data_IF_325658686777
#
_entry.id   IF_325658686777
#
_cell.length_a   1.000
_cell.length_b   1.000
_cell.length_c   1.000
_cell.angle_alpha   90.00
_cell.angle_beta   90.00
_cell.angle_gamma   90.00
#
_symmetry.space_group_name_H-M   'P 1'
#
loop_
_entity.id
_entity.type
_entity.pdbx_description
1 polymer ?
#
# COMPACT_ATOMS: atom_id res chain seq x y z
N UNK A 1 27.55 -10.23 -22.33
CA UNK A 1 27.22 -11.39 -21.42
C UNK A 1 25.58 -11.06 -21.49
N UNK A 2 24.83 -12.46 -22.41
CA UNK A 2 23.52 -12.03 -21.92
C UNK A 2 22.80 -12.39 -20.88
N UNK A 3 21.80 -11.82 -20.36
CA UNK A 3 21.00 -11.77 -19.26
C UNK A 3 19.87 -12.70 -19.65
N UNK A 4 19.88 -13.67 -19.27
CA UNK A 4 18.75 -15.29 -19.11
C UNK A 4 18.03 -14.61 -18.33
N UNK A 5 16.58 -15.26 -18.70
CA UNK A 5 15.15 -15.22 -18.25
C UNK A 5 15.63 -15.21 -16.38
N UNK A 6 16.27 -16.36 -16.13
CA UNK A 6 16.80 -16.85 -14.65
C UNK A 6 17.49 -15.92 -13.75
N UNK A 7 18.49 -15.81 -14.38
CA UNK A 7 18.94 -14.29 -14.00
C UNK A 7 18.25 -13.16 -13.14
N UNK A 8 17.66 -12.84 -14.27
CA UNK A 8 16.41 -11.62 -13.93
C UNK A 8 15.50 -12.33 -12.31
N UNK A 9 14.88 -13.70 -12.91
CA UNK A 9 14.41 -14.05 -11.65
C UNK A 9 15.01 -14.06 -10.42
N UNK A 10 16.12 -14.72 -10.46
CA UNK A 10 17.06 -14.88 -9.21
C UNK A 10 17.20 -13.40 -8.65
N UNK A 11 17.95 -12.36 -9.79
CA UNK A 11 18.10 -11.11 -9.12
C UNK A 11 16.55 -10.43 -8.23
N UNK A 12 15.53 -10.44 -8.93
CA UNK A 12 14.36 -10.31 -8.43
C UNK A 12 13.82 -10.59 -6.87
N UNK A 13 13.78 -11.87 -7.16
CA UNK A 13 13.91 -13.08 -5.82
C UNK A 13 14.59 -12.53 -5.20
N UNK A 14 15.58 -12.14 -5.18
CA UNK A 14 16.96 -11.50 -3.93
C UNK A 14 17.01 -10.33 -3.84
N UNK A 15 16.40 -9.25 -4.45
CA UNK A 15 15.89 -8.00 -4.23
C UNK A 15 14.85 -8.11 -3.36
N UNK A 16 13.96 -8.72 -3.65
CA UNK A 16 12.50 -8.80 -2.73
C UNK A 16 12.87 -9.67 -1.23
N UNK A 17 13.54 -10.63 -1.43
CA UNK A 17 14.00 -10.88 -0.13
C UNK A 17 14.96 -10.10 0.92
N UNK A 18 15.37 -9.36 0.45
CA UNK A 18 16.63 -8.49 0.63
C UNK A 18 16.19 -7.55 1.34
N UNK A 19 15.25 -6.39 0.39
CA UNK A 19 14.53 -5.42 0.91
C UNK A 19 13.51 -5.83 2.22
N UNK A 20 13.15 -7.18 2.04
CA UNK A 20 12.27 -7.62 3.04
C UNK A 20 13.19 -7.94 4.59
N UNK A 21 14.59 -8.44 4.45
CA UNK A 21 14.91 -8.76 5.20
C UNK A 21 15.77 -7.60 6.39
N UNK A 22 16.02 -6.18 4.99
CA UNK A 22 16.24 -4.66 5.71
C UNK A 22 15.19 -4.57 6.83
N UNK A 23 13.72 -4.52 5.99
CA UNK A 23 12.70 -3.84 7.30
C UNK A 23 12.35 -4.91 8.47
N UNK A 24 13.02 -6.39 8.51
CA UNK A 24 12.86 -6.87 9.38
C UNK A 24 13.81 -6.80 10.16
N UNK A 25 14.86 -6.61 10.01
CA UNK A 25 15.92 -6.26 10.94
C UNK A 25 15.98 -4.76 11.73
N UNK A 26 14.90 -3.66 10.56
CA UNK A 26 14.48 -2.53 11.38
C UNK A 26 13.54 -3.12 12.52
N UNK A 27 12.59 -3.66 12.28
CA UNK A 27 11.73 -4.27 13.26
C UNK A 27 12.17 -5.03 14.74
N UNK A 28 13.08 -5.52 14.30
CA UNK A 28 13.70 -6.62 14.86
C UNK A 28 14.71 -5.11 16.53
N UNK A 29 15.38 -4.72 15.46
CA UNK A 29 15.89 -3.80 16.22
C UNK A 29 15.28 -2.61 16.80
N UNK A 30 13.82 -2.05 16.68
CA UNK A 30 13.13 -1.37 17.13
C UNK A 30 12.02 -1.70 18.23
N UNK A 31 11.89 -3.47 17.71
CA UNK A 31 11.35 -4.02 19.31
C UNK A 31 11.71 -4.13 20.18
N UNK A 32 10.68 -3.81 21.64
CA UNK A 32 11.52 -3.69 22.56
C UNK A 32 11.29 -5.22 22.83
N UNK A 33 12.70 -5.71 23.25
CA UNK A 33 12.63 -7.50 24.04
C UNK A 33 11.03 -8.12 24.69
N UNK A 34 10.62 -9.09 24.39
CA UNK A 34 9.70 -9.55 25.41
C UNK A 34 10.38 -9.91 27.04
N UNK A 35 9.59 -9.41 27.65
CA UNK A 35 9.75 -9.87 29.41
C UNK A 35 9.79 -11.43 29.69
N UNK A 36 10.88 -12.05 30.54
CA UNK A 36 10.78 -13.46 30.56
C UNK A 36 9.93 -13.90 31.25
N UNK A 37 9.84 -15.45 31.01
CA UNK A 37 10.44 -15.98 30.44
C UNK A 37 9.43 -17.37 29.34
N UNK A 38 8.59 -17.03 27.96
CA UNK A 38 8.89 -17.93 26.99
C UNK A 38 10.33 -18.33 26.47
N UNK A 39 11.26 -19.63 26.54
CA UNK A 39 12.25 -20.29 26.02
C UNK A 39 12.69 -19.19 24.31
N UNK A 40 13.40 -18.40 24.65
CA UNK A 40 13.64 -17.71 23.39
C UNK A 40 13.71 -18.19 21.83
N UNK A 41 13.93 -19.86 21.95
CA UNK A 41 13.62 -20.77 20.80
C UNK A 41 12.48 -20.83 20.31
N UNK A 42 11.17 -20.34 21.34
CA UNK A 42 9.73 -20.35 20.81
C UNK A 42 9.69 -19.54 19.97
N UNK A 43 9.82 -18.15 20.81
CA UNK A 43 9.76 -16.78 20.09
C UNK A 43 10.47 -17.07 18.63
N UNK A 44 11.34 -17.10 18.95
CA UNK A 44 11.98 -17.00 17.09
C UNK A 44 11.45 -18.28 16.47
N UNK A 45 11.05 -18.91 16.88
CA UNK A 45 10.72 -19.93 15.81
C UNK A 45 9.31 -19.53 15.48
N UNK A 46 8.28 -19.42 16.42
CA UNK A 46 7.11 -18.51 16.02
C UNK A 46 7.22 -17.40 14.74
N UNK A 47 8.22 -16.08 15.19
CA UNK A 47 8.43 -15.31 14.45
C UNK A 47 9.00 -15.94 13.22
N UNK A 48 9.80 -16.73 12.96
CA UNK A 48 10.41 -17.53 11.94
C UNK A 48 9.67 -17.88 11.07
N UNK A 49 8.16 -18.68 11.40
CA UNK A 49 7.34 -19.16 10.75
C UNK A 49 6.75 -17.87 10.15
N UNK A 50 5.85 -16.50 10.91
CA UNK A 50 5.13 -15.71 10.49
C UNK A 50 6.12 -14.83 9.92
N UNK A 51 7.39 -15.04 9.74
CA UNK A 51 8.30 -13.81 8.78
C UNK A 51 8.87 -14.93 7.58
N UNK A 52 8.52 -16.49 7.26
CA UNK A 52 8.93 -17.05 6.61
C UNK A 52 7.96 -17.23 4.85
N UNK A 53 6.17 -17.35 5.40
CA UNK A 53 5.24 -17.09 4.74
C UNK A 53 5.51 -16.17 4.19
N UNK A 54 5.45 -15.13 4.52
CA UNK A 54 5.33 -13.51 3.90
C UNK A 54 6.35 -13.26 2.61
N UNK A 55 7.51 -13.86 2.92
CA UNK A 55 8.59 -13.93 2.20
C UNK A 55 8.65 -14.50 1.35
N UNK A 56 8.13 -15.72 1.02
CA UNK A 56 8.01 -16.92 0.66
C UNK A 56 6.40 -15.94 -0.66
N UNK A 57 5.76 -15.80 -0.14
CA UNK A 57 4.61 -15.28 -0.97
C UNK A 57 4.89 -13.94 -1.56
N UNK A 58 5.59 -12.88 -1.16
CA UNK A 58 6.00 -11.56 -1.75
C UNK A 58 7.27 -12.33 -3.11
N UNK A 59 8.16 -13.20 -2.67
CA UNK A 59 8.93 -13.65 -3.75
C UNK A 59 8.57 -14.11 -5.25
N UNK A 60 7.12 -15.16 -4.43
CA UNK A 60 6.74 -15.76 -5.28
C UNK A 60 5.83 -14.52 -6.31
N UNK A 61 5.22 -13.69 -5.69
CA UNK A 61 4.60 -12.00 -6.13
C UNK A 61 5.51 -11.27 -7.10
N UNK A 62 6.03 -11.52 -6.81
CA UNK A 62 7.62 -10.46 -7.77
C UNK A 62 8.28 -11.02 -8.99
N UNK A 63 7.99 -12.41 -8.47
CA UNK A 63 8.30 -13.45 -9.98
C UNK A 63 7.50 -13.77 -10.88
N UNK A 64 5.90 -13.37 -10.20
CA UNK A 64 4.25 -13.11 -11.50
C UNK A 64 5.03 -12.49 -12.28
N UNK A 65 4.89 -11.01 -11.15
CA UNK A 65 4.80 -9.80 -12.10
C UNK A 65 5.88 -9.62 -12.94
N UNK A 66 7.04 -10.20 -12.90
CA UNK A 66 8.43 -10.07 -13.48
C UNK A 66 7.78 -11.18 -14.67
N UNK A 67 7.54 -12.30 -14.22
CA UNK A 67 6.93 -12.88 -15.72
C UNK A 67 5.88 -12.55 -16.52
N UNK A 68 5.17 -12.34 -15.93
CA UNK A 68 3.69 -11.54 -16.97
C UNK A 68 4.82 -10.17 -18.03
N UNK A 69 5.17 -9.59 -16.81
CA UNK A 69 5.95 -8.39 -17.87
C UNK A 69 7.33 -9.23 -18.59
N UNK A 70 7.83 -9.98 -18.48
CA UNK A 70 8.69 -10.44 -19.46
C UNK A 70 7.72 -11.57 -20.71
N UNK A 71 6.72 -12.34 -20.20
CA UNK A 71 5.89 -12.51 -21.16
C UNK A 71 5.29 -11.83 -21.89
N UNK A 72 5.07 -10.71 -21.91
CA UNK A 72 4.52 -9.29 -22.82
C UNK A 72 5.27 -8.78 -23.24
N UNK A 73 6.85 -8.51 -22.84
CA UNK A 73 8.11 -7.87 -23.56
C UNK A 73 9.24 -8.84 -24.22
N UNK A 74 9.28 -10.03 -23.68
CA UNK A 74 10.13 -10.69 -23.81
C UNK A 74 10.66 -11.19 -25.10
N UNK A 75 9.25 -11.46 -26.20
CA UNK A 75 9.52 -11.80 -27.76
C UNK A 75 10.25 -10.74 -28.33
N UNK A 76 9.90 -9.70 -28.03
CA UNK A 76 10.40 -8.53 -28.50
C UNK A 76 11.62 -7.81 -27.62
N UNK A 77 11.53 -8.03 -26.56
CA UNK A 77 12.76 -7.56 -25.40
C UNK A 77 14.66 -9.22 -25.48
N UNK A 78 13.94 -10.09 -26.01
CA UNK A 78 14.94 -11.33 -26.58
C UNK A 78 16.18 -10.57 -27.55
N UNK A 79 15.54 -10.02 -28.36
CA UNK A 79 15.76 -9.50 -29.53
C UNK A 79 16.78 -8.21 -29.32
N UNK A 80 16.77 -7.34 -28.62
CA UNK A 80 17.16 -6.16 -27.70
C UNK A 80 18.42 -6.58 -27.14
N UNK A 81 19.49 -5.16 -27.68
CA UNK A 81 20.65 -5.02 -26.85
C UNK A 81 20.50 -4.62 -25.07
N UNK A 82 21.04 -5.40 -24.43
CA UNK A 82 20.82 -4.74 -22.93
C UNK A 82 20.79 -3.30 -22.77
N UNK A 83 21.20 -2.18 -23.51
CA UNK A 83 20.42 -0.60 -23.33
C UNK A 83 19.32 -0.41 -23.52
N UNK A 84 19.09 -1.30 -25.14
CA UNK A 84 17.69 -1.15 -25.87
C UNK A 84 16.67 -1.61 -24.77
N UNK A 85 17.10 -2.84 -23.86
CA UNK A 85 15.96 -2.99 -22.95
C UNK A 85 15.90 -2.33 -22.29
N UNK A 86 16.77 -1.46 -21.27
CA UNK A 86 16.31 -0.82 -20.36
C UNK A 86 15.52 0.73 -20.70
N UNK A 87 15.77 0.87 -21.85
CA UNK A 87 15.24 2.19 -22.08
C UNK A 87 13.73 1.60 -22.68
N UNK A 88 13.82 0.61 -23.49
CA UNK A 88 12.11 -0.08 -23.79
C UNK A 88 11.40 -0.38 -22.78
N UNK A 89 12.02 -0.72 -21.08
CA UNK A 89 11.25 -0.72 -20.25
C UNK A 89 10.99 0.64 -19.57
N UNK A 90 11.83 1.22 -19.18
CA UNK A 90 11.34 2.84 -18.79
C UNK A 90 10.42 3.12 -19.88
N UNK A 91 10.58 3.64 -20.68
CA UNK A 91 9.30 3.69 -22.08
C UNK A 91 8.20 3.08 -21.93
N UNK A 92 8.00 1.55 -21.56
CA UNK A 92 6.88 1.42 -20.95
C UNK A 92 6.08 1.75 -20.08
N UNK A 93 6.85 2.08 -18.75
CA UNK A 93 6.13 2.96 -17.72
C UNK A 93 5.90 4.60 -18.20
N UNK A 94 5.95 5.38 -19.44
CA UNK A 94 5.58 6.51 -19.61
C UNK A 94 4.19 6.45 -19.94
N UNK A 95 3.62 7.82 -19.63
CA UNK A 95 1.93 8.10 -19.52
C UNK A 95 1.39 8.19 -21.27
N UNK A 96 0.27 7.99 -22.08
CA UNK A 96 0.24 8.05 -23.56
C UNK A 96 1.02 8.86 -24.64
N UNK A 97 0.61 10.30 -23.46
CA UNK A 97 0.95 11.58 -24.66
C UNK A 97 2.47 11.83 -24.46
N UNK A 98 3.27 10.77 -23.86
CA UNK A 98 4.69 10.49 -24.34
C UNK A 98 5.41 9.46 -24.87
N UNK A 99 4.15 8.42 -24.97
CA UNK A 99 4.96 7.14 -25.97
C UNK A 99 5.42 7.68 -27.51
N UNK A 100 4.92 8.86 -27.95
CA UNK A 100 6.06 9.45 -29.05
C UNK A 100 7.40 9.83 -28.89
N UNK A 101 7.13 10.60 -27.46
CA UNK A 101 8.61 10.70 -27.35
C UNK A 101 9.66 9.40 -26.71
N UNK A 102 8.96 8.50 -26.43
CA UNK A 102 9.60 6.76 -25.99
C UNK A 102 10.25 6.56 -27.58
N UNK A 103 8.84 6.29 -28.15
CA UNK A 103 9.14 5.80 -29.41
C UNK A 103 10.60 6.73 -30.12
N UNK A 104 10.67 7.88 -30.66
CA UNK A 104 11.37 8.82 -30.73
C UNK A 104 13.22 8.13 -29.75
N UNK A 105 12.98 8.82 -28.46
CA UNK A 105 14.29 7.86 -27.97
C UNK A 105 15.02 6.61 -28.40
N UNK A 106 13.79 5.16 -27.84
CA UNK A 106 14.80 4.05 -28.96
C UNK A 106 15.08 4.22 -30.35
N UNK A 107 14.41 5.32 -30.86
CA UNK A 107 15.08 5.51 -32.31
C UNK A 107 16.15 6.07 -32.34
N UNK A 108 16.47 7.12 -31.85
CA UNK A 108 17.54 7.41 -31.71
C UNK A 108 19.08 6.60 -31.04
N UNK A 109 18.44 5.97 -29.90
CA UNK A 109 19.84 4.97 -29.34
C UNK A 109 19.58 3.77 -30.57
N UNK A 110 18.96 3.59 -31.47
CA UNK A 110 19.48 2.48 -32.51
C UNK A 110 21.12 3.46 -33.68
N UNK A 111 20.28 4.59 -33.59
CA UNK A 111 21.67 5.48 -33.77
C UNK A 111 22.95 5.63 -33.03
N UNK A 112 23.06 5.86 -31.71
CA UNK A 112 24.21 6.19 -30.77
C UNK A 112 24.95 4.98 -30.95
N UNK A 113 26.15 4.67 -31.65
CA UNK A 113 26.94 3.76 -31.36
C UNK A 113 27.97 3.67 -30.63
N UNK A 114 28.37 2.42 -30.12
CA UNK A 114 29.33 2.39 -28.95
C UNK A 114 28.65 2.00 -27.94
N UNK A 115 29.04 0.53 -26.64
CA UNK A 115 28.27 0.02 -25.87
C UNK A 115 28.24 1.28 -24.51
N UNK A 116 29.18 1.90 -24.34
CA UNK A 116 29.50 3.30 -23.42
C UNK A 116 28.50 4.04 -23.31
N UNK A 117 28.24 4.74 -24.65
CA UNK A 117 27.46 5.72 -25.37
C UNK A 117 25.92 5.51 -25.05
N UNK A 118 25.59 4.37 -25.64
CA UNK A 118 24.16 3.50 -25.96
C UNK A 118 23.90 3.33 -24.18
N UNK A 119 24.69 3.24 -23.06
CA UNK A 119 24.11 2.69 -21.94
C UNK A 119 23.99 4.14 -21.39
N UNK A 120 24.97 5.45 -21.44
CA UNK A 120 24.56 6.56 -21.09
C UNK A 120 23.47 6.93 -21.93
N UNK A 121 23.24 7.05 -23.28
CA UNK A 121 22.14 7.33 -23.17
C UNK A 121 21.25 6.58 -22.79
N UNK A 122 20.51 5.38 -22.93
CA UNK A 122 19.36 4.89 -22.21
C UNK A 122 19.48 5.25 -20.85
N UNK A 123 20.35 5.41 -19.99
CA UNK A 123 20.54 4.94 -18.87
C UNK A 123 19.80 6.89 -18.60
N UNK A 124 20.19 7.86 -19.15
CA UNK A 124 19.96 9.57 -19.15
C UNK A 124 18.20 9.99 -19.84
N UNK A 125 17.52 8.79 -20.41
CA UNK A 125 16.30 8.75 -20.72
C UNK A 125 15.37 7.91 -20.40
N UNK A 126 16.23 7.06 -19.29
CA UNK A 126 15.51 6.26 -18.49
C UNK A 126 14.98 7.52 -17.08
N UNK A 127 16.49 7.85 -16.96
CA UNK A 127 16.29 9.31 -15.91
C UNK A 127 14.96 9.90 -16.15
N UNK A 128 15.32 10.88 -17.40
CA UNK A 128 14.39 11.48 -17.91
C UNK A 128 13.02 10.94 -17.79
N UNK A 129 12.64 9.82 -18.20
CA UNK A 129 11.60 9.56 -18.22
C UNK A 129 10.81 9.01 -16.67
N UNK A 130 11.72 8.66 -15.72
CA UNK A 130 11.19 8.41 -14.16
C UNK A 130 11.38 9.79 -13.26
N UNK A 131 12.03 10.48 -13.78
CA UNK A 131 12.12 12.01 -13.30
C UNK A 131 11.68 13.27 -14.62
N UNK A 132 10.46 13.12 -14.91
CA UNK A 132 10.05 14.22 -15.44
C UNK A 132 11.15 15.93 -14.47
N UNK A 133 11.82 16.69 -15.07
CA UNK A 133 12.32 17.93 -14.85
C UNK A 133 10.39 18.27 -15.56
N UNK A 134 10.45 18.96 -14.11
CA UNK A 134 9.23 19.91 -13.52
C UNK A 134 9.73 21.16 -14.09
N UNK A 135 8.78 22.30 -14.61
CA UNK A 135 9.17 23.49 -14.77
C UNK A 135 9.79 24.45 -13.73
N UNK A 136 9.04 25.82 -13.99
CA UNK A 136 10.22 26.90 -12.39
C UNK A 136 9.78 26.29 -11.12
N UNK A 137 10.45 25.89 -10.81
CA UNK A 137 10.41 25.55 -9.39
C UNK A 137 10.00 26.47 -8.39
N UNK A 138 9.23 27.86 -8.16
CA UNK A 138 9.13 28.60 -7.83
C UNK A 138 7.75 28.37 -6.88
N UNK A 139 6.52 27.73 -7.75
CA UNK A 139 5.66 27.69 -7.09
C UNK A 139 5.77 26.13 -6.10
N UNK A 140 6.48 25.23 -6.67
CA UNK A 140 6.51 23.83 -5.35
C UNK A 140 7.23 24.54 -4.10
N UNK A 141 8.30 25.26 -4.84
CA UNK A 141 9.42 26.09 -3.74
C UNK A 141 8.61 26.99 -2.57
N UNK A 142 7.21 27.85 -2.87
CA UNK A 142 6.66 28.73 -2.51
C UNK A 142 5.58 27.99 -1.28
N UNK A 143 4.91 26.94 -2.08
CA UNK A 143 3.69 26.26 -1.34
C UNK A 143 4.48 24.73 -0.40
N UNK A 144 5.50 24.40 -0.58
CA UNK A 144 6.32 24.20 0.47
C UNK A 144 6.69 24.61 1.45
N UNK A 145 7.24 26.00 1.42
CA UNK A 145 7.32 27.40 2.38
C UNK A 145 6.27 27.55 3.49
N UNK A 146 4.69 27.89 2.50
CA UNK A 146 3.64 28.00 3.25
C UNK A 146 3.58 26.79 4.22
N UNK A 147 3.54 25.63 3.32
CA UNK A 147 3.21 24.46 4.58
C UNK A 147 4.44 24.06 5.85
N UNK A 148 5.22 24.39 5.92
CA UNK A 148 6.49 24.50 6.60
C UNK A 148 5.98 25.84 7.61
N UNK A 149 5.59 26.71 7.54
CA UNK A 149 5.39 27.76 7.95
C UNK A 149 3.98 27.37 8.73
N UNK A 150 3.21 26.91 8.10
CA UNK A 150 1.87 26.04 8.85
C UNK A 150 2.10 25.35 10.18
N UNK A 151 3.29 24.62 10.07
CA UNK A 151 3.12 23.52 10.88
C UNK A 151 4.38 23.78 11.55
N UNK A 152 5.41 24.80 11.31
CA UNK A 152 6.22 25.56 12.74
C UNK A 152 5.02 26.89 13.56
N UNK A 153 4.13 27.21 12.97
CA UNK A 153 3.21 27.88 13.70
C UNK A 153 1.43 27.67 14.45
N UNK A 154 1.90 26.25 13.86
CA UNK A 154 0.40 25.08 14.90
C UNK A 154 1.22 24.28 16.24
N UNK A 155 2.76 24.09 16.11
CA UNK A 155 3.11 23.05 17.04
C UNK A 155 3.71 23.77 18.59
N UNK A 156 3.43 24.32 18.67
CA UNK A 156 4.18 25.27 20.12
C UNK A 156 2.70 25.04 21.18
N UNK A 157 1.37 25.08 20.78
CA UNK A 157 0.15 24.07 21.36
C UNK A 157 -0.40 23.46 21.51
N UNK A 158 0.14 22.47 20.42
CA UNK A 158 0.21 21.12 20.59
C UNK A 158 1.33 20.13 21.07
N UNK A 159 2.65 20.49 20.99
CA UNK A 159 3.88 19.17 21.31
C UNK A 159 3.81 19.94 23.02
N UNK A 160 3.57 20.92 24.15
CA UNK A 160 3.42 20.55 24.70
C UNK A 160 2.85 19.49 25.81
N UNK A 161 1.37 19.24 25.25
CA UNK A 161 0.46 18.05 25.59
C UNK A 161 0.89 16.90 25.29
N UNK A 162 1.39 16.25 24.18
CA UNK A 162 1.34 15.29 23.14
C UNK A 162 2.34 14.80 21.88
N UNK A 163 3.81 14.65 22.66
CA UNK A 163 4.74 14.92 21.26
C UNK A 163 3.94 14.21 20.01
N UNK A 164 3.90 12.73 20.00
CA UNK A 164 3.80 12.42 19.24
C UNK A 164 2.77 12.40 18.08
N UNK A 165 1.59 13.59 18.33
CA UNK A 165 0.72 14.18 17.34
C UNK A 165 1.23 15.33 16.79
N UNK A 166 2.26 16.35 17.53
CA UNK A 166 3.07 17.44 16.47
C UNK A 166 3.86 16.89 15.96
N UNK A 167 4.38 15.49 16.06
CA UNK A 167 5.42 14.97 14.97
C UNK A 167 4.44 14.51 13.98
N UNK A 168 3.58 13.90 14.15
CA UNK A 168 2.80 13.27 13.58
C UNK A 168 1.65 14.30 12.43
N UNK A 169 1.50 15.53 12.65
CA UNK A 169 0.72 17.04 12.36
C UNK A 169 1.86 17.77 11.29
N UNK A 170 2.58 17.28 11.92
CA UNK A 170 4.13 18.39 10.96
C UNK A 170 4.62 16.80 10.28
N UNK A 171 4.61 15.84 10.58
CA UNK A 171 4.84 15.34 8.75
C UNK A 171 3.92 14.92 8.04
N UNK A 172 2.81 15.08 8.09
CA UNK A 172 1.35 14.90 7.38
C UNK A 172 1.40 16.32 6.90
N UNK A 173 1.33 17.13 7.00
CA UNK A 173 1.50 18.35 6.53
C UNK A 173 2.36 18.76 5.52
N UNK A 174 3.74 17.98 6.11
CA UNK A 174 4.60 18.47 5.41
C UNK A 174 4.51 17.43 3.97
N UNK A 175 4.26 16.44 4.10
CA UNK A 175 4.03 15.43 2.88
C UNK A 175 2.97 15.76 2.00
N UNK A 176 1.63 15.86 2.82
CA UNK A 176 0.33 16.25 1.73
C UNK A 176 0.77 17.25 0.98
N UNK A 177 1.27 18.64 1.54
CA UNK A 177 1.53 19.47 0.77
C UNK A 177 2.65 19.92 -0.30
N UNK A 178 3.78 18.58 -0.27
CA UNK A 178 4.46 18.46 -1.20
C UNK A 178 4.21 17.66 -2.16
N UNK A 179 3.10 17.16 -1.68
CA UNK A 179 2.25 15.94 -2.60
C UNK A 179 1.11 17.16 -3.38
N UNK A 180 0.74 17.94 -3.03
CA UNK A 180 0.11 19.03 -3.87
C UNK A 180 0.68 19.72 -4.39
N UNK A 181 1.46 20.17 -4.19
CA UNK A 181 2.43 20.82 -5.07
C UNK A 181 2.82 20.31 -6.29
N UNK A 182 3.15 19.18 -5.96
CA UNK A 182 3.45 18.35 -7.48
C UNK A 182 2.64 17.79 -8.09
N UNK A 183 1.06 17.31 -7.15
CA UNK A 183 0.12 17.91 -8.51
C UNK A 183 -0.35 18.92 -9.10
N UNK A 184 -0.59 19.88 -8.70
CA UNK A 184 -0.20 21.59 -9.80
C UNK A 184 0.31 21.28 -10.42
N UNK A 185 1.76 21.01 -9.93
CA UNK A 185 2.99 21.23 -10.88
C UNK A 185 2.59 20.64 -12.45
N UNK A 186 1.96 19.30 -11.86
CA UNK A 186 1.76 18.49 -13.45
C UNK A 186 0.66 18.94 -13.50
N UNK A 187 -0.79 19.68 -13.08
CA UNK A 187 -2.26 19.79 -13.98
C UNK A 187 -1.99 20.95 -14.72
N UNK A 188 -1.40 20.44 -15.93
CA UNK A 188 -1.99 21.95 -17.19
C UNK A 188 -3.20 22.66 -17.48
N UNK A 189 -4.13 21.17 -17.11
CA UNK A 189 -5.31 21.34 -16.95
C UNK A 189 -6.11 20.57 -16.64
N UNK A 190 -6.79 20.64 -15.16
CA UNK A 190 -7.53 19.11 -14.51
C UNK A 190 -8.95 19.87 -14.11
N UNK A 191 -10.12 19.02 -15.25
CA UNK A 191 -11.09 19.01 -14.54
C UNK A 191 -11.41 17.77 -14.14
N UNK A 192 -11.40 17.85 -12.44
CA UNK A 192 -11.89 16.48 -12.19
C UNK A 192 -13.02 16.30 -11.14
N UNK A 193 -14.03 15.77 -12.57
CA UNK A 193 -15.02 14.88 -11.55
C UNK A 193 -14.11 14.03 -10.21
N UNK A 194 -14.58 14.14 -8.96
CA UNK A 194 -13.63 13.56 -8.43
C UNK A 194 -14.61 12.27 -7.88
N UNK A 195 -13.95 10.63 -8.67
CA UNK A 195 -14.82 9.39 -8.45
C UNK A 195 -15.25 9.12 -7.42
N UNK A 196 -16.29 8.32 -7.20
CA UNK A 196 -16.63 7.92 -5.62
C UNK A 196 -15.04 7.08 -4.99
N UNK A 197 -14.79 6.26 -5.60
CA UNK A 197 -13.45 6.15 -5.26
C UNK A 197 -12.08 6.83 -4.50
N UNK A 198 -11.90 7.80 -5.00
CA UNK A 198 -10.99 8.93 -4.70
C UNK A 198 -11.90 9.29 -3.57
N UNK A 199 -13.29 10.14 -3.52
CA UNK A 199 -13.36 10.78 -2.09
C UNK A 199 -13.69 9.34 -0.97
N UNK A 200 -13.47 8.54 -1.15
CA UNK A 200 -13.94 7.14 -0.31
C UNK A 200 -12.78 7.41 0.51
N UNK A 201 -11.21 6.92 -0.54
CA UNK A 201 -9.81 6.89 -0.21
C UNK A 201 -9.85 8.48 1.33
N UNK A 202 -9.80 10.01 0.24
CA UNK A 202 -9.79 10.88 0.99
C UNK A 202 -10.54 10.82 2.23
N UNK A 203 -12.37 10.13 2.09
CA UNK A 203 -12.96 10.20 4.11
C UNK A 203 -12.38 9.53 5.08
N UNK A 204 -11.94 7.97 4.18
CA UNK A 204 -11.28 7.29 5.10
C UNK A 204 -9.85 8.24 6.07
N UNK A 205 -9.06 8.88 5.13
CA UNK A 205 -7.48 9.27 5.57
C UNK A 205 -7.85 10.84 5.97
N UNK A 206 -9.21 10.94 5.95
CA UNK A 206 -10.03 12.27 7.04
C UNK A 206 -10.26 11.58 8.77
N UNK A 207 -11.04 10.27 8.32
CA UNK A 207 -11.47 9.80 9.40
C UNK A 207 -10.37 8.80 10.04
N UNK A 208 -8.84 8.83 9.48
CA UNK A 208 -7.96 7.97 10.30
C UNK A 208 -7.41 9.67 11.29
N UNK A 209 -7.23 10.46 10.61
CA UNK A 209 -7.10 11.53 11.24
C UNK A 209 -7.70 12.21 12.66
N UNK A 210 -8.67 12.41 12.37
CA UNK A 210 -9.66 12.70 13.49
C UNK A 210 -10.02 11.29 14.52
N UNK A 211 -9.83 10.18 13.73
CA UNK A 211 -9.86 9.33 15.04
C UNK A 211 -8.56 9.31 15.56
N UNK A 212 -7.25 9.60 15.08
CA UNK A 212 -6.21 9.38 16.06
C UNK A 212 -6.33 10.89 17.12
N UNK A 213 -6.71 11.62 16.47
CA UNK A 213 -6.84 12.90 17.34
C UNK A 213 -7.68 12.76 18.52
N UNK A 214 -8.77 12.50 18.43
CA UNK A 214 -10.27 11.75 19.37
C UNK A 214 -9.43 11.09 20.44
N UNK A 215 -8.86 9.88 20.05
CA UNK A 215 -8.03 9.02 20.92
C UNK A 215 -7.21 9.88 21.70
N UNK A 216 -6.04 10.46 20.94
CA UNK A 216 -5.25 11.15 21.88
C UNK A 216 -5.48 11.99 22.83
N UNK A 217 -6.50 12.68 22.56
CA UNK A 217 -7.32 13.85 23.30
C UNK A 217 -7.93 13.29 24.41
N UNK A 218 -8.67 11.57 24.23
CA UNK A 218 -9.46 11.42 25.62
C UNK A 218 -8.33 10.61 26.25
N UNK A 219 -7.16 9.60 25.86
CA UNK A 219 -6.03 9.02 26.09
C UNK A 219 -5.25 9.57 25.88
N UNK A 220 -4.94 10.88 26.93
CA UNK A 220 -3.28 11.38 26.71
C UNK A 220 -1.96 10.26 26.53
N UNK A 221 -2.31 9.30 27.79
CA UNK A 221 -1.29 8.64 27.79
C UNK A 221 -0.88 7.63 26.93
N UNK A 222 -2.11 7.79 26.13
CA UNK A 222 -1.51 6.84 24.55
C UNK A 222 -0.80 7.34 23.75
N UNK A 223 0.28 8.68 23.72
CA UNK A 223 1.09 8.98 23.33
C UNK A 223 2.28 8.67 23.22
N UNK A 224 2.74 7.39 24.31
CA UNK A 224 3.94 7.07 24.20
C UNK A 224 3.86 5.33 23.47
N UNK A 225 2.34 5.03 22.84
CA UNK A 225 2.31 4.18 21.67
C UNK A 225 2.50 4.49 20.67
N UNK A 226 2.43 5.54 20.48
CA UNK A 226 2.38 6.67 18.79
C UNK A 226 4.13 6.59 19.03
N UNK A 227 5.38 6.14 19.25
CA UNK A 227 6.56 6.80 19.25
C UNK A 227 6.38 7.85 17.46
N UNK A 228 7.48 9.03 17.68
CA UNK A 228 7.74 9.25 16.89
C UNK A 228 8.18 8.77 15.00
N UNK A 229 8.69 7.71 15.28
CA UNK A 229 8.78 6.87 13.98
C UNK A 229 7.37 6.31 13.68
N UNK A 230 6.81 5.90 14.19
CA UNK A 230 5.47 5.20 13.88
C UNK A 230 4.54 6.09 13.59
N UNK A 231 4.66 7.67 14.40
CA UNK A 231 3.71 9.11 13.82
C UNK A 231 4.42 9.15 11.99
N UNK A 232 5.70 8.84 12.17
CA UNK A 232 6.14 9.26 10.68
C UNK A 232 5.95 8.46 9.94
N UNK A 233 5.43 7.34 9.95
CA UNK A 233 5.13 5.66 8.96
C UNK A 233 3.59 6.22 8.78
N UNK A 234 2.55 6.49 9.71
CA UNK A 234 1.16 6.58 9.97
C UNK A 234 0.92 7.98 8.64
N UNK A 235 1.91 8.68 9.11
CA UNK A 235 1.43 10.31 8.11
C UNK A 235 2.02 9.92 6.73
N UNK A 236 3.31 9.04 6.32
CA UNK A 236 3.87 8.46 4.76
C UNK A 236 2.58 7.55 4.89
N UNK A 237 1.94 7.02 5.15
CA UNK A 237 1.15 5.70 4.65
C UNK A 237 -0.25 6.27 4.38
N UNK A 238 -0.64 7.44 4.95
CA UNK A 238 -2.05 8.08 4.94
C UNK A 238 -1.63 9.35 3.83
N UNK A 239 -0.76 10.06 3.37
CA UNK A 239 -0.42 10.94 2.40
C UNK A 239 0.30 10.11 1.23
N UNK A 240 0.52 8.70 1.25
CA UNK A 240 0.57 7.74 0.04
C UNK A 240 -0.48 7.19 -0.36
N UNK A 241 -1.85 6.73 0.24
CA UNK A 241 -2.83 6.75 -0.16
C UNK A 241 -3.70 7.99 -0.98
N UNK A 242 -3.42 8.83 -0.52
CA UNK A 242 -4.23 10.56 -0.90
C UNK A 242 -3.23 10.52 -2.33
N UNK A 243 -2.32 10.65 -2.19
CA UNK A 243 -1.34 10.57 -3.43
C UNK A 243 -1.84 9.40 -4.89
N UNK A 244 -1.87 8.59 -4.58
CA UNK A 244 -2.37 7.39 -4.89
C UNK A 244 -3.46 7.66 -5.91
N UNK A 245 -4.90 7.81 -4.98
CA UNK A 245 -5.95 8.14 -5.23
C UNK A 245 -6.00 9.31 -5.88
N UNK A 246 -5.57 10.24 -6.03
CA UNK A 246 -5.57 11.85 -6.58
C UNK A 246 -4.65 11.80 -7.64
N UNK A 247 -3.51 11.01 -7.64
CA UNK A 247 -2.62 10.99 -8.78
C UNK A 247 -3.29 10.12 -10.01
N UNK A 248 -3.94 9.09 -9.26
CA UNK A 248 -4.33 7.14 -9.89
C UNK A 248 -3.31 7.32 -11.21
N UNK A 249 -1.97 7.22 -10.77
CA UNK A 249 -1.44 7.06 -12.27
C UNK A 249 -1.91 6.47 -13.89
N UNK A 250 -2.60 6.86 -14.77
CA UNK A 250 -2.80 6.45 -15.89
C UNK A 250 -1.84 4.54 -16.22
N UNK A 251 -0.75 4.79 -15.53
CA UNK A 251 0.26 3.93 -15.57
C UNK A 251 -0.18 2.14 -14.36
N UNK A 252 -1.05 2.80 -13.49
CA UNK A 252 -1.70 1.25 -13.02
C UNK A 252 -2.65 0.91 -13.95
N UNK A 253 -3.40 1.30 -14.89
CA UNK A 253 -4.26 0.61 -15.53
C UNK A 253 -5.57 1.91 -16.38
N UNK A 254 -5.87 1.62 -17.14
CA UNK A 254 -7.13 2.26 -18.05
C UNK A 254 -8.31 1.78 -17.60
N UNK A 255 -8.69 0.66 -16.35
CA UNK A 255 -9.69 0.22 -16.19
C UNK A 255 -10.63 1.46 -15.47
N UNK A 256 -12.01 1.66 -16.10
CA UNK A 256 -12.21 2.06 -15.59
C UNK A 256 -13.65 1.72 -14.25
N UNK A 257 -13.22 0.09 -14.13
CA UNK A 257 -13.99 -0.43 -13.41
C UNK A 257 -13.22 -0.82 -11.85
N UNK A 258 -12.27 -1.00 -11.65
CA UNK A 258 -10.81 -1.15 -11.23
C UNK A 258 -10.73 -0.72 -10.16
N UNK A 259 -11.63 0.41 -9.91
CA UNK A 259 -11.19 1.70 -8.85
C UNK A 259 -12.21 1.50 -7.76
N UNK A 260 -13.92 1.09 -8.39
CA UNK A 260 -14.98 1.55 -7.90
C UNK A 260 -14.76 -0.79 -7.26
N UNK A 261 -14.31 -1.82 -8.20
CA UNK A 261 -14.22 -2.80 -7.63
C UNK A 261 -13.63 -2.93 -6.28
N UNK A 262 -12.04 -2.40 -6.16
CA UNK A 262 -11.69 -1.86 -4.97
C UNK A 262 -12.07 -1.50 -4.09
N UNK A 263 -12.56 -0.39 -4.23
CA UNK A 263 -13.14 0.63 -3.47
C UNK A 263 -14.08 0.49 -2.69
N UNK A 264 -15.14 -0.78 -3.62
CA UNK A 264 -16.70 -1.50 -2.73
C UNK A 264 -15.94 -2.49 -1.81
N UNK A 265 -14.83 -3.57 -2.54
CA UNK A 265 -14.49 -4.45 -1.73
C UNK A 265 -13.86 -4.01 -0.15
N UNK A 266 -13.28 -2.60 -0.36
CA UNK A 266 -12.80 -2.18 1.07
C UNK A 266 -14.01 -1.73 2.03
N UNK A 267 -14.72 -0.89 1.44
CA UNK A 267 -16.24 -0.42 2.01
C UNK A 267 -16.83 -2.38 2.96
N UNK A 268 -16.92 -2.95 1.70
CA UNK A 268 -17.64 -4.22 2.36
C UNK A 268 -16.74 -4.61 3.45
N UNK A 269 -15.71 -4.60 3.35
CA UNK A 269 -15.05 -5.66 4.37
C UNK A 269 -14.39 -4.68 5.49
N UNK A 270 -14.91 -2.98 5.62
CA UNK A 270 -15.08 -2.37 6.82
C UNK A 270 -15.93 -2.33 7.23
N UNK A 271 -17.02 -2.50 6.58
CA UNK A 271 -18.63 -2.65 7.37
C UNK A 271 -18.67 -4.11 8.29
N UNK A 272 -18.09 -5.22 7.22
CA UNK A 272 -18.50 -6.65 8.01
C UNK A 272 -17.61 -6.98 8.93
N UNK A 273 -16.03 -6.19 8.91
CA UNK A 273 -15.48 -6.06 10.59
C UNK A 273 -16.44 -5.19 11.74
N UNK A 274 -16.75 -4.27 11.16
CA UNK A 274 -17.58 -3.45 12.44
C UNK A 274 -18.93 -4.21 12.86
N UNK A 275 -19.54 -4.95 11.68
CA UNK A 275 -20.71 -5.67 12.01
C UNK A 275 -19.93 -6.99 13.51
N UNK A 276 -19.08 -7.66 12.69
CA UNK A 276 -18.47 -9.04 13.22
C UNK A 276 -18.12 -8.34 14.92
N UNK A 277 -17.39 -7.46 14.78
CA UNK A 277 -17.21 -6.86 16.51
C UNK A 277 -18.07 -6.38 17.21
N UNK A 278 -19.33 -5.76 16.35
CA UNK A 278 -20.72 -5.50 17.61
C UNK A 278 -21.35 -6.70 17.79
N UNK A 279 -21.21 -8.24 16.92
CA UNK A 279 -21.84 -8.92 17.51
C UNK A 279 -20.97 -9.98 18.33
N UNK A 280 -19.43 -10.07 18.31
CA UNK A 280 -18.73 -10.60 19.21
C UNK A 280 -18.41 -9.64 20.73
N UNK A 281 -19.07 -8.22 20.75
CA UNK A 281 -18.52 -7.85 21.98
C UNK A 281 -19.73 -7.22 22.48
N UNK A 282 -20.88 -6.90 22.23
CA UNK A 282 -22.06 -6.62 22.66
C UNK A 282 -22.32 -7.98 23.82
N UNK A 283 -22.87 -7.70 24.72
CA UNK A 283 -22.76 -8.75 25.70
C UNK A 283 -24.47 -9.51 25.02
N UNK A 284 -25.33 -8.79 24.75
CA UNK A 284 -26.65 -9.34 24.06
C UNK A 284 -26.49 -10.76 22.88
N UNK A 285 -25.46 -10.31 22.55
CA UNK A 285 -25.43 -11.42 21.42
C UNK A 285 -24.11 -12.50 21.69
N UNK A 286 -23.23 -11.20 22.24
CA UNK A 286 -21.74 -12.74 22.57
C UNK A 286 -22.10 -14.15 23.02
N UNK A 287 -22.97 -14.03 24.35
CA UNK A 287 -23.66 -15.00 24.90
C UNK A 287 -23.83 -16.39 23.85
N UNK A 288 -24.42 -16.11 23.12
CA UNK A 288 -25.51 -16.82 22.01
C UNK A 288 -25.09 -17.17 20.32
N UNK A 289 -23.35 -16.43 20.30
CA UNK A 289 -22.86 -16.79 19.50
C UNK A 289 -21.88 -18.25 19.47
N UNK A 290 -22.23 -19.11 18.67
CA UNK A 290 -21.88 -20.67 18.47
C UNK A 290 -20.68 -20.50 18.30
N UNK A 291 -19.62 -21.48 19.01
CA UNK A 291 -18.44 -21.49 18.92
C UNK A 291 -17.50 -21.83 17.74
N UNK A 292 -18.15 -22.19 16.83
CA UNK A 292 -17.72 -22.29 15.36
C UNK A 292 -17.36 -20.97 14.92
N UNK A 293 -18.99 -20.50 15.02
CA UNK A 293 -18.94 -19.24 14.57
C UNK A 293 -18.02 -18.10 15.12
N UNK A 294 -17.79 -18.43 16.47
CA UNK A 294 -16.88 -17.14 16.89
C UNK A 294 -15.04 -17.60 16.22
N UNK A 295 -15.20 -19.07 16.25
CA UNK A 295 -13.13 -19.11 15.43
C UNK A 295 -13.92 -18.86 14.01
N UNK A 296 -14.62 -18.84 13.33
CA UNK A 296 -15.02 -17.71 12.10
C UNK A 296 -14.46 -16.61 11.45
N UNK A 297 -15.06 -15.98 12.52
CA UNK A 297 -15.00 -14.83 12.90
C UNK A 297 -13.52 -14.45 13.31
N UNK A 298 -12.97 -15.06 14.44
CA UNK A 298 -11.51 -15.16 14.56
C UNK A 298 -10.18 -15.57 13.60
N UNK A 299 -11.18 -16.56 12.97
CA UNK A 299 -10.26 -16.74 11.38
C UNK A 299 -10.24 -15.20 10.20
N UNK A 300 -11.39 -14.66 10.48
CA UNK A 300 -11.98 -13.97 9.49
C UNK A 300 -10.49 -12.60 9.42
N UNK A 301 -10.74 -11.93 10.88
CA UNK A 301 -8.74 -11.42 11.14
C UNK A 301 -7.91 -11.62 10.38
N UNK A 302 -7.74 -12.60 10.05
CA UNK A 302 -6.43 -12.89 9.72
C UNK A 302 -6.40 -13.22 7.93
N UNK A 303 -7.69 -13.80 7.90
CA UNK A 303 -8.03 -14.44 6.37
C UNK A 303 -8.68 -13.37 5.33
N UNK A 304 -9.24 -12.30 5.92
CA UNK A 304 -9.51 -11.24 5.80
C UNK A 304 -9.35 -9.73 4.98
N UNK A 305 -7.93 -9.52 5.36
CA UNK A 305 -6.96 -9.11 4.45
C UNK A 305 -6.50 -9.57 3.25
N UNK A 306 -6.13 -11.02 3.68
CA UNK A 306 -5.87 -11.98 2.44
C UNK A 306 -7.13 -11.55 1.48
N UNK A 307 -8.09 -11.99 1.60
CA UNK A 307 -9.75 -12.28 0.85
C UNK A 307 -9.63 -10.70 0.38
N UNK A 308 -9.65 -9.57 1.38
CA UNK A 308 -10.06 -8.27 1.01
C UNK A 308 -8.93 -7.74 -1.12
N UNK A 309 -8.30 -8.27 -0.80
CA UNK A 309 -6.97 -7.79 -1.81
C UNK A 309 -7.33 -8.99 -2.73
N UNK A 310 -7.15 -10.54 -2.51
CA UNK A 310 -7.35 -11.42 -3.50
C UNK A 310 -8.33 -10.77 -4.63
N UNK A 311 -9.63 -11.24 -4.25
CA UNK A 311 -10.51 -11.11 -4.54
C UNK A 311 -11.13 -10.01 -5.59
N UNK A 312 -11.20 -8.36 -4.78
CA UNK A 312 -11.34 -7.82 -6.53
C UNK A 312 -10.19 -7.76 -7.56
N UNK A 313 -8.98 -8.19 -6.75
CA UNK A 313 -7.78 -8.24 -8.24
C UNK A 313 -8.38 -9.22 -9.07
N UNK A 314 -8.85 -11.06 -8.58
CA UNK A 314 -9.12 -11.77 -9.27
C UNK A 314 -10.68 -11.35 -10.22
N UNK A 315 -11.54 -11.06 -9.53
CA UNK A 315 -12.56 -10.44 -10.52
C UNK A 315 -12.36 -9.33 -11.82
N UNK A 316 -11.68 -7.94 -11.17
CA UNK A 316 -11.08 -7.12 -12.33
C UNK A 316 -10.31 -7.60 -13.12
N UNK A 317 -9.74 -8.70 -12.75
CA UNK A 317 -8.57 -8.98 -13.61
C UNK A 317 -9.34 -9.83 -14.90
N UNK A 318 -10.50 -10.89 -14.44
CA UNK A 318 -11.49 -12.16 -15.42
C UNK A 318 -12.26 -10.87 -16.04
N UNK A 319 -12.74 -9.52 -15.65
CA UNK A 319 -14.08 -9.18 -16.19
C UNK A 319 -13.17 -8.75 -17.54
N UNK A 320 -11.67 -7.81 -17.36
CA UNK A 320 -11.02 -6.95 -17.81
C UNK A 320 -10.09 -7.81 -18.73
N UNK A 321 -9.61 -9.16 -18.41
CA UNK A 321 -9.01 -10.30 -18.82
C UNK A 321 -7.66 -9.41 -19.19
N UNK A 322 -7.20 -8.65 -17.87
CA UNK A 322 -6.11 -8.18 -18.16
C UNK A 322 -5.42 -8.04 -15.91
N UNK A 323 -4.04 -8.73 -15.60
CA UNK A 323 -3.50 -8.73 -14.76
C UNK A 323 -3.64 -7.56 -14.70
N UNK A 324 -2.71 -6.63 -15.16
CA UNK A 324 -2.70 -4.91 -15.04
C UNK A 324 -4.28 -4.18 -14.24
N UNK A 325 -5.61 -4.48 -14.89
CA UNK A 325 -6.82 -4.61 -14.21
C UNK A 325 -6.92 -4.89 -12.60
N UNK A 326 -6.34 -6.29 -12.67
CA UNK A 326 -6.12 -7.05 -11.48
C UNK A 326 -5.37 -6.70 -10.64
N UNK A 327 -4.04 -5.85 -10.53
CA UNK A 327 -3.41 -5.06 -9.96
C UNK A 327 -4.29 -4.42 -9.43
N UNK A 328 -4.40 -3.00 -10.56
CA UNK A 328 -5.47 -1.82 -10.19
C UNK A 328 -6.55 -1.94 -9.01
N UNK A 329 -7.32 -3.60 -9.18
CA UNK A 329 -7.87 -3.13 -7.82
C UNK A 329 -7.81 -3.75 -6.66
N UNK A 330 -6.53 -4.35 -6.68
CA UNK A 330 -6.06 -4.48 -5.35
C UNK A 330 -5.56 -3.67 -4.93
N UNK A 331 -4.68 -2.70 -5.85
CA UNK A 331 -4.27 -1.42 -5.17
C UNK A 331 -5.51 -0.34 -4.48
N UNK A 332 -6.54 -0.23 -5.54
CA UNK A 332 -7.51 0.53 -5.16
C UNK A 332 -8.10 -0.06 -3.78
N UNK A 333 -8.06 -1.41 -3.62
CA UNK A 333 -8.38 -2.45 -2.27
C UNK A 333 -7.64 -1.77 -1.08
N UNK A 334 -6.31 -1.45 -0.99
CA UNK A 334 -5.42 -1.14 -0.60
C UNK A 334 -5.53 0.08 0.46
N UNK A 335 -5.58 1.11 -0.83
CA UNK A 335 -5.30 2.48 -0.73
C UNK A 335 -6.78 2.95 -0.11
N UNK A 336 -7.90 1.99 -0.07
CA UNK A 336 -9.26 2.73 0.43
C UNK A 336 -9.44 2.09 1.93
N UNK A 337 -8.93 0.57 2.09
CA UNK A 337 -8.95 -0.07 3.26
C UNK A 337 -8.29 0.04 4.25
N UNK A 338 -7.21 0.58 3.68
CA UNK A 338 -5.88 1.29 5.46
C UNK A 338 -6.29 1.87 6.06
N UNK A 339 -7.12 3.10 5.57
CA UNK A 339 -7.10 4.13 6.03
C UNK A 339 -8.50 4.28 7.31
N UNK A 340 -9.40 3.57 6.32
CA UNK A 340 -10.70 3.10 6.96
C UNK A 340 -10.73 2.68 7.88
N UNK A 341 -10.07 1.22 7.78
CA UNK A 341 -10.15 0.47 8.79
C UNK A 341 -9.25 0.76 10.23
N UNK A 342 -8.17 1.39 9.82
CA UNK A 342 -7.29 1.87 10.88
C UNK A 342 -8.47 2.95 11.99
N UNK A 343 -9.29 3.84 10.97
CA UNK A 343 -10.10 5.05 11.77
C UNK A 343 -11.20 3.55 12.44
N UNK A 344 -11.73 2.44 11.90
CA UNK A 344 -12.76 2.16 12.83
C UNK A 344 -12.32 1.03 14.18
N UNK A 345 -10.81 1.06 13.90
CA UNK A 345 -10.29 0.02 14.88
C UNK A 345 -9.97 1.19 16.41
N UNK A 346 -9.39 2.27 16.23
CA UNK A 346 -9.25 2.93 16.86
C UNK A 346 -10.70 3.83 17.28
N UNK A 347 -12.09 3.54 16.84
CA UNK A 347 -13.38 3.71 16.76
C UNK A 347 -13.31 2.71 17.79
N UNK A 348 -13.51 1.53 17.99
CA UNK A 348 -13.91 0.25 18.27
C UNK A 348 -13.44 0.05 19.69
N UNK A 349 -11.96 0.61 19.83
CA UNK A 349 -10.94 0.43 20.74
C UNK A 349 -11.36 1.35 21.63
N UNK A 350 -11.82 2.73 21.83
CA UNK A 350 -12.59 3.33 22.81
C UNK A 350 -13.73 2.84 23.43
N UNK A 351 -14.61 2.36 22.37
CA UNK A 351 -15.75 1.65 22.75
C UNK A 351 -15.63 0.33 23.47
N UNK A 352 -15.00 -0.72 23.17
CA UNK A 352 -14.92 -1.50 23.59
C UNK A 352 -14.13 -1.87 25.22
N UNK A 353 -13.17 -1.03 25.10
CA UNK A 353 -12.31 -0.64 26.33
C UNK A 353 -12.81 -0.60 27.65
N UNK A 354 -13.99 0.27 27.74
CA UNK A 354 -14.35 0.57 29.03
C UNK A 354 -15.58 0.07 29.14
N UNK A 355 -15.62 -1.21 28.65
CA UNK A 355 -16.82 -2.43 28.27
C UNK A 355 -15.97 -3.76 29.14
N UNK A 356 -15.28 -3.73 28.67
CA UNK A 356 -14.30 -5.50 28.71
C UNK A 356 -13.07 -4.92 29.67
N UNK A 357 -12.45 -3.72 29.62
CA UNK A 357 -10.97 -3.80 30.22
C UNK A 357 -10.03 -4.28 28.89
N UNK A 358 -10.24 -4.73 27.97
CA UNK A 358 -9.74 -5.65 26.83
C UNK A 358 -9.28 -4.77 25.74
N UNK A 359 -7.75 -5.21 25.24
CA UNK A 359 -7.91 -4.57 23.73
C UNK A 359 -9.08 -5.00 22.25
N UNK A 360 -8.36 -4.24 21.56
CA UNK A 360 -9.22 -4.76 20.61
C UNK A 360 -8.73 -5.93 19.96
N UNK A 361 -7.37 -6.06 19.88
CA UNK A 361 -6.55 -7.31 19.11
C UNK A 361 -6.19 -8.44 20.24
N UNK A 362 -6.02 -8.27 21.38
CA UNK A 362 -6.15 -9.04 22.31
C UNK A 362 -6.98 -9.24 23.49
N UNK A 363 -6.96 -10.71 23.74
CA UNK A 363 -7.86 -11.22 25.12
C UNK A 363 -7.18 -10.55 26.38
N UNK A 364 -5.73 -10.28 26.59
CA UNK A 364 -5.21 -9.93 27.77
C UNK A 364 -5.63 -8.58 27.72
N UNK A 365 -5.55 -8.23 29.14
CA UNK A 365 -6.09 -7.39 29.54
C UNK A 365 -4.66 -6.01 29.44
N UNK A 366 -4.61 -4.47 29.42
CA UNK A 366 -3.73 -3.85 28.88
C UNK A 366 -3.80 -2.28 28.73
N UNK A 367 -3.00 -1.48 28.69
CA UNK A 367 -3.37 0.25 28.56
C UNK A 367 -4.08 0.53 27.47
N UNK A 368 -5.46 1.28 27.27
CA UNK A 368 -5.83 1.76 26.59
C UNK A 368 -5.10 1.91 25.22
N UNK A 369 -3.92 2.85 25.26
CA UNK A 369 -2.98 3.49 24.74
C UNK A 369 -2.29 2.00 23.76
N UNK A 370 -2.07 0.69 23.87
CA UNK A 370 -1.76 0.08 23.39
C UNK A 370 -3.02 -0.64 21.81
N UNK A 371 -4.03 -0.72 22.07
CA UNK A 371 -4.69 -0.04 20.61
C UNK A 371 -4.20 0.28 19.61
N UNK A 372 -3.46 2.10 19.89
CA UNK A 372 -3.46 3.04 19.13
C UNK A 372 -2.39 1.96 18.22
N UNK A 373 -0.82 1.90 18.81
CA UNK A 373 0.14 1.08 18.27
C UNK A 373 -0.43 -0.40 17.58
N UNK A 374 -1.11 -1.25 18.20
CA UNK A 374 -2.01 -2.17 17.84
C UNK A 374 -2.51 -1.85 16.39
N UNK A 375 -3.10 -0.54 16.03
CA UNK A 375 -4.23 -0.51 15.09
C UNK A 375 -2.71 -0.36 13.64
N UNK A 376 -1.85 0.59 14.27
CA UNK A 376 -0.81 1.08 13.32
C UNK A 376 0.02 -0.22 12.92
N UNK A 377 0.30 -1.38 13.63
CA UNK A 377 0.95 -2.89 13.23
C UNK A 377 -0.14 -3.33 12.21
N UNK A 378 -1.23 -3.21 12.41
CA UNK A 378 -2.37 -4.54 11.94
C UNK A 378 -2.62 -3.35 10.20
N UNK A 379 -2.87 -2.53 10.42
CA UNK A 379 -3.22 -1.90 9.68
C UNK A 379 -2.25 -1.68 8.16
N UNK A 380 -1.81 -0.91 9.24
CA UNK A 380 -0.35 -0.16 7.91
C UNK A 380 1.02 -1.05 7.93
N UNK A 381 1.07 -2.28 8.67
CA UNK A 381 2.55 -2.86 7.99
C UNK A 381 1.80 -4.58 8.03
N UNK A 382 1.02 -4.97 8.89
CA UNK A 382 0.48 -6.53 8.59
C UNK A 382 -0.61 -6.42 7.02
N UNK A 383 -1.09 -6.10 6.94
CA UNK A 383 -2.35 -5.81 6.25
C UNK A 383 -2.08 -5.38 4.91
N UNK A 384 -0.77 -4.50 4.50
CA UNK A 384 0.09 -4.71 3.27
C UNK A 384 1.10 -5.70 2.88
N UNK A 385 1.24 -6.32 3.61
CA UNK A 385 1.96 -7.08 3.71
C UNK A 385 1.90 -9.00 3.26
N UNK A 386 0.81 -8.86 3.63
CA UNK A 386 -0.27 -10.03 3.25
C UNK A 386 -0.99 -9.79 2.07
N UNK A 387 -2.21 -8.79 2.29
CA UNK A 387 -2.63 -8.43 1.41
C UNK A 387 -2.28 -8.11 -0.51
N UNK A 388 -1.29 -7.14 -0.52
CA UNK A 388 -0.47 -7.24 -1.94
C UNK A 388 0.41 -8.19 -2.60
N UNK A 389 0.37 -9.25 -1.87
CA UNK A 389 1.06 -10.22 -2.97
C UNK A 389 -0.22 -11.05 -3.05
N UNK A 390 -1.52 -10.98 -1.88
CA UNK A 390 -2.27 -11.85 -2.55
C UNK A 390 -2.91 -11.26 -3.71
N UNK A 391 -3.36 -9.68 -4.18
CA UNK A 391 -3.88 -8.97 -4.53
C UNK A 391 -2.67 -9.34 -5.94
N UNK A 392 -1.93 -9.76 -6.45
CA UNK A 392 -0.94 -10.09 -7.24
C UNK A 392 -1.20 -11.64 -7.84
N UNK A 393 -1.74 -12.98 -6.82
CA UNK A 393 -2.21 -13.59 -7.07
C UNK A 393 -3.08 -13.80 -7.78
N UNK A 394 -4.40 -13.18 -7.54
CA UNK A 394 -5.84 -12.86 -8.17
C UNK A 394 -5.42 -12.53 -9.20
N UNK A 395 -4.88 -11.59 -9.89
CA UNK A 395 -4.19 -10.39 -10.90
C UNK A 395 -3.98 -11.59 -12.12
N UNK A 396 -3.22 -12.57 -11.57
CA UNK A 396 -2.27 -13.89 -12.50
C UNK A 396 -3.43 -15.03 -12.71
N UNK A 397 -3.92 -15.65 -11.39
CA UNK A 397 -5.02 -16.41 -11.44
C UNK A 397 -6.22 -16.36 -12.76
N UNK A 398 -6.35 -15.04 -12.73
CA UNK A 398 -7.66 -14.11 -13.35
C UNK A 398 -6.79 -13.78 -15.26
N UNK A 399 -5.96 -13.72 -15.09
CA UNK A 399 -4.87 -13.60 -16.39
C UNK A 399 -4.62 -14.97 -17.11
N UNK A 400 -4.47 -15.91 -16.01
CA UNK A 400 -4.52 -17.59 -16.78
C UNK A 400 -5.65 -18.17 -16.99
N UNK A 401 -6.94 -17.81 -16.27
CA UNK A 401 -8.16 -18.53 -16.48
C UNK A 401 -8.41 -18.73 -18.23
N UNK A 402 -8.70 -19.92 -18.06
CA UNK A 402 -9.27 -20.95 -19.54
C UNK A 402 -10.27 -19.93 -20.66
N UNK A 403 -9.64 -19.91 -21.46
CA UNK A 403 -10.71 -19.15 -22.53
C UNK A 403 -12.06 -19.53 -22.22
N UNK A 404 -12.07 -21.14 -22.15
CA UNK A 404 -13.09 -22.44 -22.21
C UNK A 404 -13.91 -22.02 -21.40
N UNK A 405 -14.07 -21.14 -20.14
CA UNK A 405 -14.96 -20.66 -19.01
C UNK A 405 -16.35 -19.84 -19.58
N UNK A 406 -15.60 -19.54 -20.73
CA UNK A 406 -16.48 -18.40 -21.24
C UNK A 406 -17.10 -18.39 -22.36
N UNK A 407 -17.42 -19.99 -23.24
CA UNK A 407 -17.54 -20.01 -24.54
C UNK A 407 -19.16 -20.00 -23.97
N UNK A 408 -19.99 -20.24 -23.03
CA UNK A 408 -20.92 -20.54 -22.19
C UNK A 408 -21.84 -19.30 -21.77
N UNK A 409 -21.15 -17.75 -22.04
CA UNK A 409 -21.61 -16.99 -22.36
C UNK A 409 -23.45 -16.76 -23.50
N UNK A 410 -24.46 -16.85 -22.93
CA UNK A 410 -25.41 -16.74 -24.41
C UNK A 410 -25.24 -15.63 -24.53
N UNK A 411 -25.19 -15.34 -25.99
CA UNK A 411 -25.21 -14.11 -27.01
C UNK A 411 -26.23 -13.35 -26.19
#
# INVERSE_FOLDING_TARGET
MSWTRRRYQVLTAGLVVAAWAAVYAVMVATSEPPAPPESAAKVNRELAILMAVPTLVYVAAALLVLHFWLTRAGARMSAMDPPERALAAAVATLPEHRRDWGAAMTAELAEVRGRSARWRFALSCAMAALWPRTGPWAVPALLAAVVVAATVAAGPVVDAAVPGLGVFAASFLGLAGALMVLAVARSRRARFPVPAATALVVGGVAASIVMTVVFLLREPSAAQYLPPTRAVLLAAVLAGCLWVAVTSPRSLGASRRAPYIGAGAALAYVVGQLVTRRITTDPRFAADVPEGVAVLLGLSFFLGPAALYFVPALWAGLVDRSFRSGVQAGAWAAIASLPLTYALWLYEGLRIYPITGELVFAVDPGPIGANLADAVLWCLEFAPVVGIPCAVFGAAVAANAPRAIQANRPA
#
